data_IF_185126969913
#
_entry.id   IF_185126969913
#
_cell.length_a   1.000
_cell.length_b   1.000
_cell.length_c   1.000
_cell.angle_alpha   90.00
_cell.angle_beta   90.00
_cell.angle_gamma   90.00
#
_symmetry.space_group_name_H-M   'P 1'
#
loop_
_entity.id
_entity.type
_entity.pdbx_description
1 polymer ?
#
# COMPACT_ATOMS: atom_id res chain seq x y z
N UNK A 1 19.87 17.21 -18.19
CA UNK A 1 19.44 15.67 -18.47
C UNK A 1 19.48 15.33 -19.91
N UNK A 2 20.34 13.89 -19.33
CA UNK A 2 21.29 13.79 -20.71
C UNK A 2 20.08 13.04 -21.96
N UNK A 3 20.28 13.28 -23.37
CA UNK A 3 19.87 12.91 -24.11
C UNK A 3 19.44 11.81 -24.50
N UNK A 4 19.81 10.82 -23.65
CA UNK A 4 20.09 9.22 -23.88
C UNK A 4 18.78 8.90 -22.86
N UNK A 5 18.58 9.78 -22.02
CA UNK A 5 17.13 9.68 -21.41
C UNK A 5 16.27 10.03 -21.90
N UNK A 6 16.00 10.93 -22.23
CA UNK A 6 14.41 11.59 -22.76
C UNK A 6 14.27 10.57 -23.91
N UNK A 7 15.46 10.30 -24.88
CA UNK A 7 14.97 9.28 -26.01
C UNK A 7 14.57 8.15 -25.38
N UNK A 8 15.11 7.22 -24.42
CA UNK A 8 14.38 6.03 -24.22
C UNK A 8 13.48 6.41 -23.21
N UNK A 9 13.06 7.18 -22.91
CA UNK A 9 11.70 7.37 -21.91
C UNK A 9 10.14 7.68 -22.79
N UNK A 10 10.96 8.18 -24.17
CA UNK A 10 10.11 8.74 -25.37
C UNK A 10 9.72 6.86 -26.23
N UNK A 11 10.68 6.17 -26.10
CA UNK A 11 10.03 5.05 -26.84
C UNK A 11 9.14 4.31 -25.84
N UNK A 12 9.36 4.36 -24.69
CA UNK A 12 8.63 3.39 -23.17
C UNK A 12 7.37 3.97 -23.54
N UNK A 13 7.23 5.33 -23.63
CA UNK A 13 6.10 6.20 -23.27
C UNK A 13 5.19 5.53 -24.89
N UNK A 14 6.01 6.28 -25.75
CA UNK A 14 5.38 5.90 -27.07
C UNK A 14 4.72 4.64 -27.79
N UNK A 15 5.61 3.36 -27.56
CA UNK A 15 6.14 2.08 -27.98
C UNK A 15 5.14 0.98 -27.21
N UNK A 16 5.20 1.75 -25.68
CA UNK A 16 5.28 0.70 -24.48
C UNK A 16 6.10 -0.37 -24.52
N UNK A 17 7.30 -0.33 -24.88
CA UNK A 17 8.37 -1.30 -25.54
C UNK A 17 9.73 -0.87 -24.85
N UNK A 18 10.69 -2.26 -24.45
CA UNK A 18 11.69 -1.61 -23.85
C UNK A 18 12.53 -1.60 -25.36
N UNK A 19 13.77 -0.53 -25.67
CA UNK A 19 14.91 -1.25 -26.57
C UNK A 19 15.33 -2.56 -25.65
N UNK A 20 15.84 -3.07 -27.29
CA UNK A 20 16.73 -4.02 -27.44
C UNK A 20 18.02 -3.90 -26.74
N UNK A 21 18.00 -4.89 -25.78
CA UNK A 21 19.15 -4.82 -24.77
C UNK A 21 19.77 -3.87 -24.32
N UNK A 22 18.73 -3.16 -23.41
CA UNK A 22 18.77 -2.10 -22.28
C UNK A 22 19.07 -2.31 -21.53
N UNK A 23 20.66 -1.69 -20.79
CA UNK A 23 21.38 -1.96 -19.55
C UNK A 23 21.21 -1.06 -18.71
N UNK A 24 20.77 0.20 -19.08
CA UNK A 24 20.97 1.36 -18.37
C UNK A 24 19.61 1.62 -17.28
N UNK A 25 19.36 0.73 -16.54
CA UNK A 25 17.81 0.87 -15.49
C UNK A 25 18.24 1.86 -14.87
N UNK A 26 19.56 2.44 -14.24
CA UNK A 26 19.62 3.21 -13.17
C UNK A 26 19.41 5.14 -13.93
N UNK A 27 19.44 5.23 -15.46
CA UNK A 27 19.69 6.60 -15.93
C UNK A 27 18.61 7.37 -15.20
N UNK A 28 18.61 8.31 -15.17
CA UNK A 28 17.60 9.38 -14.09
C UNK A 28 17.40 10.29 -14.92
N UNK A 29 15.80 11.26 -14.36
CA UNK A 29 16.28 12.47 -14.52
C UNK A 29 16.91 12.99 -13.19
N UNK A 30 16.41 14.74 -13.10
CA UNK A 30 16.97 15.42 -12.06
C UNK A 30 16.09 15.29 -10.80
N UNK A 31 14.87 14.41 -10.78
CA UNK A 31 14.36 13.93 -9.81
C UNK A 31 14.70 12.57 -9.09
N UNK A 32 15.78 12.00 -9.53
CA UNK A 32 15.46 10.58 -9.15
C UNK A 32 14.60 9.27 -10.13
N UNK A 33 13.97 9.71 -11.36
CA UNK A 33 13.36 9.32 -11.51
C UNK A 33 14.01 8.32 -12.41
N UNK A 34 14.00 6.84 -12.95
CA UNK A 34 14.99 6.53 -13.40
C UNK A 34 14.33 5.87 -14.65
N UNK A 35 14.63 4.90 -15.55
CA UNK A 35 14.03 4.38 -16.45
C UNK A 35 13.68 3.16 -16.09
N UNK A 36 13.97 2.47 -15.14
CA UNK A 36 12.94 1.04 -14.34
C UNK A 36 11.95 1.99 -13.96
N UNK A 37 12.04 3.16 -13.08
CA UNK A 37 10.68 3.82 -12.92
C UNK A 37 9.43 3.92 -13.49
N UNK A 38 10.21 4.35 -14.78
CA UNK A 38 9.12 4.40 -16.05
C UNK A 38 8.70 3.02 -16.69
N UNK A 39 9.27 1.95 -16.70
CA UNK A 39 8.68 0.91 -17.28
C UNK A 39 8.12 -0.05 -16.08
N UNK A 40 8.48 -0.08 -15.51
CA UNK A 40 7.67 -0.12 -14.03
C UNK A 40 5.73 0.22 -14.00
N UNK A 41 6.16 1.34 -14.63
CA UNK A 41 4.80 1.68 -14.69
C UNK A 41 3.86 1.28 -15.75
N UNK A 42 4.67 0.86 -17.04
CA UNK A 42 3.94 0.22 -17.56
C UNK A 42 3.75 -1.97 -17.58
N UNK A 43 4.95 -1.70 -16.73
CA UNK A 43 5.28 -3.41 -16.62
C UNK A 43 5.48 -4.02 -17.31
N UNK A 44 6.48 -3.40 -18.47
CA UNK A 44 7.85 -3.52 -19.11
C UNK A 44 9.46 -4.26 -18.54
N UNK A 45 9.36 -4.12 -16.95
CA UNK A 45 10.47 -5.07 -16.55
C UNK A 45 10.61 -6.27 -17.05
N UNK A 46 12.03 -6.85 -17.17
CA UNK A 46 11.90 -8.08 -17.87
C UNK A 46 11.84 -8.99 -16.36
N UNK A 47 11.14 -10.32 -16.37
CA UNK A 47 11.15 -10.99 -15.25
C UNK A 47 12.33 -11.63 -13.91
N UNK A 48 13.40 -10.90 -14.43
CA UNK A 48 14.56 -11.58 -13.99
C UNK A 48 14.81 -10.28 -13.49
N UNK A 49 14.12 -9.09 -13.52
CA UNK A 49 14.62 -7.59 -12.78
C UNK A 49 14.86 -7.88 -11.55
N UNK A 50 16.32 -7.51 -10.80
CA UNK A 50 16.53 -7.42 -10.04
C UNK A 50 16.77 -5.35 -8.96
N UNK A 51 16.67 -4.92 -9.98
CA UNK A 51 16.89 -3.45 -9.11
C UNK A 51 15.92 -2.74 -8.75
N UNK A 52 14.91 -3.22 -7.80
CA UNK A 52 13.79 -3.03 -7.09
C UNK A 52 13.82 -1.81 -6.08
N UNK A 53 15.10 -1.68 -5.32
CA UNK A 53 15.73 -0.56 -4.70
C UNK A 53 15.92 0.87 -5.33
N UNK A 54 16.23 0.70 -6.35
CA UNK A 54 16.41 2.48 -6.64
C UNK A 54 15.40 3.18 -6.52
N UNK A 55 15.85 4.53 -6.09
CA UNK A 55 15.04 5.49 -5.31
C UNK A 55 14.65 6.83 -6.75
N UNK A 56 13.88 7.46 -6.06
CA UNK A 56 13.60 8.90 -6.79
C UNK A 56 14.08 9.57 -5.31
N UNK A 57 14.37 11.07 -5.59
CA UNK A 57 14.46 11.82 -4.35
C UNK A 57 14.05 11.80 -2.78
N UNK A 58 12.57 11.53 -3.43
CA UNK A 58 11.69 11.03 -2.15
C UNK A 58 11.79 9.64 -1.77
N UNK A 59 12.96 8.96 -2.30
CA UNK A 59 13.20 7.29 -1.49
C UNK A 59 12.29 6.75 -2.12
N UNK A 60 10.97 7.02 -2.99
CA UNK A 60 9.66 6.26 -3.87
C UNK A 60 11.21 5.12 -4.66
N UNK A 61 10.70 3.80 -4.48
CA UNK A 61 11.22 2.74 -5.25
C UNK A 61 10.42 2.34 -6.66
N UNK A 62 11.79 1.82 -7.14
CA UNK A 62 11.06 0.88 -8.49
C UNK A 62 9.87 0.11 -8.27
N UNK A 63 9.83 -0.55 -6.84
CA UNK A 63 8.89 -1.43 -6.28
C UNK A 63 7.66 -0.98 -6.13
N UNK A 64 7.54 0.89 -5.06
CA UNK A 64 6.41 1.16 -5.26
C UNK A 64 5.63 2.07 -6.53
N UNK A 65 6.58 2.07 -7.74
CA UNK A 65 5.68 2.09 -8.76
C UNK A 65 5.26 0.87 -9.61
N UNK A 66 5.54 -0.14 -9.53
CA UNK A 66 5.31 -1.26 -9.70
C UNK A 66 4.36 -1.69 -9.04
N UNK A 67 4.22 -1.66 -7.71
CA UNK A 67 2.93 -2.22 -6.77
C UNK A 67 1.73 -1.04 -6.94
N UNK A 68 1.75 0.22 -7.15
CA UNK A 68 0.87 0.73 -7.37
C UNK A 68 0.49 1.10 -8.61
N UNK A 69 0.82 0.40 -9.52
CA UNK A 69 -0.04 -0.08 -10.92
C UNK A 69 -0.51 -1.73 -11.51
N UNK A 70 0.00 -2.27 -10.38
CA UNK A 70 -0.28 -4.05 -9.94
C UNK A 70 0.54 -4.39 -10.89
N UNK A 71 2.17 -4.36 -11.18
CA UNK A 71 2.45 -5.02 -12.23
C UNK A 71 3.85 -5.10 -11.41
N UNK A 72 3.83 -5.60 -10.05
CA UNK A 72 4.69 -6.30 -9.42
C UNK A 72 4.77 -8.01 -9.80
N UNK A 73 6.22 -9.18 -10.02
CA UNK A 73 5.70 -10.52 -10.56
C UNK A 73 5.28 -11.21 -8.96
N UNK A 74 4.57 -12.42 -9.82
CA UNK A 74 3.86 -12.85 -8.31
C UNK A 74 4.28 -13.36 -7.42
N UNK A 75 5.95 -13.66 -7.77
CA UNK A 75 6.87 -14.34 -6.38
C UNK A 75 7.52 -13.14 -5.79
N UNK A 76 7.25 -11.73 -6.15
CA UNK A 76 7.80 -10.99 -5.42
C UNK A 76 7.51 -10.49 -3.90
N UNK A 77 8.57 -10.26 -3.16
CA UNK A 77 9.11 -10.07 -1.24
C UNK A 77 9.36 -9.76 -0.94
N UNK A 78 9.93 -8.54 -1.28
CA UNK A 78 10.93 -7.31 -1.01
C UNK A 78 9.92 -6.15 -0.80
N UNK A 79 8.40 -6.99 0.29
CA UNK A 79 7.17 -5.85 0.85
C UNK A 79 8.01 -5.14 1.69
N UNK A 80 8.51 -5.21 2.50
CA UNK A 80 8.96 -3.49 3.64
C UNK A 80 10.18 -3.10 3.13
N UNK A 81 10.27 -2.96 1.57
CA UNK A 81 11.00 -1.76 0.76
C UNK A 81 10.15 -0.38 1.10
N UNK A 82 10.60 0.99 1.86
CA UNK A 82 10.50 1.55 2.68
C UNK A 82 10.57 3.00 2.02
N UNK A 83 9.94 4.23 1.30
CA UNK A 83 10.66 5.42 1.37
C UNK A 83 11.31 6.50 2.25
N UNK A 84 11.25 7.21 2.40
CA UNK A 84 11.91 8.42 3.56
C UNK A 84 10.89 8.70 4.95
N UNK A 85 9.77 8.37 4.14
CA UNK A 85 8.68 8.31 5.76
C UNK A 85 8.13 6.88 6.11
N UNK A 86 9.12 5.62 5.69
CA UNK A 86 8.69 4.66 6.14
C UNK A 86 7.51 3.98 5.18
N UNK A 87 6.73 4.59 4.53
CA UNK A 87 5.60 4.01 3.52
C UNK A 87 6.36 2.67 2.26
N UNK A 88 5.63 2.05 2.93
CA UNK A 88 6.41 0.12 2.20
C UNK A 88 5.64 0.17 0.46
N UNK A 89 6.08 -0.56 0.37
CA UNK A 89 6.12 -1.15 -1.24
C UNK A 89 4.30 -1.77 -0.77
N UNK A 90 4.29 -2.32 0.37
CA UNK A 90 2.95 -3.15 1.06
C UNK A 90 2.48 -1.76 1.44
N UNK A 91 2.17 -1.10 1.80
CA UNK A 91 1.47 0.25 2.29
C UNK A 91 0.74 0.69 0.37
N UNK A 92 1.55 0.75 -0.27
CA UNK A 92 1.25 1.09 -1.63
C UNK A 92 0.17 0.23 -2.66
N UNK A 93 0.68 -0.68 -2.80
CA UNK A 93 -0.19 -1.74 -3.17
C UNK A 93 -1.46 -2.00 -2.05
N UNK A 94 -1.79 -1.88 -1.13
CA UNK A 94 -3.13 -1.87 -0.24
C UNK A 94 -3.78 -0.42 -0.54
N UNK A 95 -2.91 0.55 -0.58
CA UNK A 95 -3.72 1.62 -0.91
C UNK A 95 -4.34 1.79 -2.36
N UNK A 96 -3.43 0.93 -3.05
CA UNK A 96 -4.50 1.10 -4.85
C UNK A 96 -5.27 -0.60 -4.79
N UNK A 97 -5.55 -1.26 -3.90
CA UNK A 97 -5.80 -2.77 -3.84
C UNK A 97 -4.96 -3.28 -4.73
N UNK A 98 -3.86 -3.49 -4.60
CA UNK A 98 -2.65 -4.39 -5.82
C UNK A 98 -2.42 -5.50 -5.03
N UNK A 99 -2.68 -5.93 -4.16
CA UNK A 99 -2.14 -6.63 -3.04
C UNK A 99 -2.62 -7.86 -3.43
N UNK A 100 -1.52 -8.94 -3.48
CA UNK A 100 -2.07 -10.46 -3.57
C UNK A 100 -3.36 -11.13 -3.09
N UNK A 101 -3.87 -11.59 -3.34
CA UNK A 101 -4.94 -12.31 -2.54
C UNK A 101 -4.48 -13.57 -1.28
N UNK A 102 -3.38 -13.61 -1.55
CA UNK A 102 -2.68 -14.15 -0.53
C UNK A 102 -1.62 -13.51 0.36
N UNK A 103 -1.26 -12.33 0.16
CA UNK A 103 -1.13 -11.39 1.08
C UNK A 103 -1.43 -11.85 2.67
N UNK A 104 -0.26 -11.76 3.44
CA UNK A 104 -0.24 -12.35 4.73
C UNK A 104 0.41 -10.88 5.45
N UNK A 105 1.49 -10.45 5.18
CA UNK A 105 2.61 -9.35 5.92
C UNK A 105 1.60 -8.53 6.24
N UNK A 106 0.03 -8.05 7.18
CA UNK A 106 -0.61 -7.34 7.31
C UNK A 106 0.52 -6.42 8.44
N UNK A 107 0.93 -7.06 9.31
CA UNK A 107 1.46 -6.35 10.23
C UNK A 107 2.76 -5.57 10.04
N UNK A 108 3.06 -4.98 8.99
CA UNK A 108 4.22 -4.17 8.41
C UNK A 108 4.11 -2.83 8.24
N UNK A 109 4.65 -1.71 8.97
CA UNK A 109 4.38 -0.81 10.05
C UNK A 109 5.17 0.29 9.23
N UNK A 110 4.63 1.58 8.81
CA UNK A 110 5.52 2.79 8.48
C UNK A 110 6.16 3.23 9.78
N UNK A 111 7.07 4.46 9.73
CA UNK A 111 7.40 5.08 10.80
C UNK A 111 6.53 5.82 11.77
N UNK A 112 5.09 5.93 11.57
CA UNK A 112 4.02 6.20 12.74
C UNK A 112 3.39 5.00 13.35
N UNK A 113 3.77 3.69 13.18
CA UNK A 113 3.07 2.37 13.34
C UNK A 113 1.99 2.04 12.58
N UNK A 114 1.19 3.22 11.56
CA UNK A 114 0.39 2.27 10.82
C UNK A 114 0.92 1.32 10.08
N UNK A 115 0.15 0.31 9.85
CA UNK A 115 0.43 -0.40 9.31
C UNK A 115 -0.35 -1.04 7.98
N UNK A 116 -0.27 -2.00 6.92
CA UNK A 116 -0.53 -2.31 5.62
C UNK A 116 -2.17 -2.56 5.94
N UNK A 117 -2.33 -3.35 6.96
CA UNK A 117 -3.80 -3.57 7.45
C UNK A 117 -4.48 -2.21 7.66
N UNK A 118 -4.19 -1.33 8.29
CA UNK A 118 -4.74 0.08 8.57
C UNK A 118 -5.22 0.85 7.22
N UNK A 119 -4.80 1.02 6.02
CA UNK A 119 -4.19 1.32 4.44
C UNK A 119 -5.15 0.84 4.13
N UNK A 120 -5.32 -1.00 4.18
CA UNK A 120 -6.28 -1.47 3.48
C UNK A 120 -7.82 -1.30 4.36
N UNK A 121 -7.65 -1.11 5.24
CA UNK A 121 -8.80 -0.77 5.86
C UNK A 121 -10.22 0.41 6.01
N UNK A 122 -9.06 1.69 5.96
CA UNK A 122 -9.27 3.09 5.29
C UNK A 122 -10.18 3.19 3.93
N UNK A 123 -9.80 2.26 3.44
CA UNK A 123 -10.57 2.02 1.88
C UNK A 123 -11.41 1.02 1.36
N UNK A 124 -11.78 0.04 2.45
CA UNK A 124 -12.17 -1.25 2.33
C UNK A 124 -12.04 -2.46 1.65
N UNK A 125 -10.96 -2.32 1.43
CA UNK A 125 -9.83 -3.43 0.46
C UNK A 125 -9.57 -4.77 1.72
N UNK A 126 -10.09 -4.73 2.89
CA UNK A 126 -9.51 -6.03 3.85
C UNK A 126 -10.70 -6.89 2.91
N UNK A 127 -9.89 -8.37 3.17
CA UNK A 127 -10.45 -9.12 2.45
C UNK A 127 -11.31 -10.11 3.61
N UNK A 128 -12.13 -11.04 3.18
CA UNK A 128 -14.00 -11.60 4.06
C UNK A 128 -12.88 -11.84 5.40
N UNK A 129 -11.74 -12.94 4.95
CA UNK A 129 -11.20 -13.79 6.20
C UNK A 129 -10.50 -13.31 6.84
N UNK A 130 -10.24 -11.76 7.25
CA UNK A 130 -9.38 -10.60 7.33
C UNK A 130 -9.52 -10.60 9.12
N UNK A 131 -8.84 -11.00 10.03
CA UNK A 131 -9.03 -11.44 11.30
C UNK A 131 -8.54 -10.75 12.43
N UNK A 132 -7.43 -9.90 11.93
CA UNK A 132 -6.45 -8.96 12.67
C UNK A 132 -7.10 -7.73 13.00
N UNK A 133 -7.89 -7.72 13.72
CA UNK A 133 -8.89 -6.41 13.53
C UNK A 133 -7.62 -5.50 14.64
N UNK A 134 -7.41 -6.44 16.09
CA UNK A 134 -6.64 -5.52 16.93
C UNK A 134 -5.03 -4.94 16.66
N UNK A 135 -4.41 -5.27 15.46
CA UNK A 135 -3.12 -4.58 15.07
C UNK A 135 -3.58 -3.41 15.35
N UNK A 136 -2.52 -2.65 16.14
CA UNK A 136 -2.60 -1.18 16.76
C UNK A 136 -1.75 -0.45 16.19
N UNK A 137 -1.50 0.93 15.86
CA UNK A 137 -0.35 1.79 15.76
C UNK A 137 0.44 2.41 17.52
N UNK A 138 1.06 3.65 16.80
CA UNK A 138 1.77 3.96 18.15
C UNK A 138 0.85 4.58 18.77
N UNK A 139 -0.50 4.98 18.52
CA UNK A 139 -1.16 4.94 19.36
C UNK A 139 -2.50 4.62 19.99
N UNK A 140 -2.19 2.99 19.68
CA UNK A 140 -3.42 2.14 20.12
C UNK A 140 -4.26 2.03 19.40
N UNK A 141 -4.54 2.95 18.21
CA UNK A 141 -5.33 2.82 16.60
C UNK A 141 -5.74 2.16 16.07
N UNK A 142 -5.98 0.89 16.45
CA UNK A 142 -6.70 -0.27 15.41
C UNK A 142 -6.78 -0.31 14.13
N UNK A 143 -6.86 -1.19 13.45
CA UNK A 143 -7.52 -1.84 12.04
C UNK A 143 -9.02 -1.36 12.29
N UNK A 144 -9.66 -1.81 13.29
CA UNK A 144 -11.08 -1.57 13.74
C UNK A 144 -11.40 -0.37 13.69
N UNK A 145 -10.68 0.78 14.43
CA UNK A 145 -11.08 2.16 14.38
C UNK A 145 -10.81 2.36 13.20
N UNK A 146 -10.07 2.12 12.67
CA UNK A 146 -9.91 3.09 10.94
C UNK A 146 -10.63 2.63 10.37
N UNK A 147 -11.59 1.08 10.43
CA UNK A 147 -12.34 0.69 9.78
C UNK A 147 -13.51 1.61 9.46
N UNK A 148 -14.08 1.61 11.02
CA UNK A 148 -15.14 2.04 11.62
C UNK A 148 -15.24 3.76 11.08
N UNK A 149 -14.11 4.39 11.51
CA UNK A 149 -14.06 5.98 10.88
C UNK A 149 -14.69 6.21 9.70
N UNK A 150 -14.26 4.88 8.99
CA UNK A 150 -14.62 5.54 7.32
C UNK A 150 -16.04 4.33 6.86
N UNK A 151 -16.42 3.68 7.74
CA UNK A 151 -17.62 3.14 7.68
C UNK A 151 -17.57 1.71 6.85
N UNK A 152 -16.66 1.36 6.78
CA UNK A 152 -15.88 -0.25 6.39
C UNK A 152 -15.42 -1.34 6.94
N UNK A 153 -15.88 -1.16 8.13
CA UNK A 153 -16.51 -2.02 9.22
C UNK A 153 -17.55 -3.55 8.87
N UNK A 154 -17.08 -4.42 8.90
CA UNK A 154 -18.48 -5.72 8.27
C UNK A 154 -19.70 -6.00 9.23
N UNK A 155 -20.55 -6.24 8.71
CA UNK A 155 -21.61 -5.97 9.71
C UNK A 155 -21.32 -7.09 10.64
N UNK A 156 -20.96 -8.08 10.97
CA UNK A 156 -20.43 -9.35 11.51
C UNK A 156 -19.50 -9.09 12.44
N UNK A 157 -18.94 -8.01 12.73
CA UNK A 157 -17.74 -7.17 13.54
C UNK A 157 -18.42 -7.58 15.09
N UNK A 158 -17.37 -8.07 15.77
CA UNK A 158 -17.38 -8.40 17.34
C UNK A 158 -16.77 -7.49 18.27
N UNK A 159 -15.91 -6.67 17.38
CA UNK A 159 -14.63 -6.06 17.95
C UNK A 159 -14.95 -4.84 18.94
N UNK A 160 -15.91 -4.34 18.68
CA UNK A 160 -16.67 -2.87 18.83
C UNK A 160 -16.44 -2.30 20.55
N UNK A 161 -15.70 -3.35 21.33
CA UNK A 161 -15.37 -2.99 22.70
C UNK A 161 -13.70 -2.54 22.76
N UNK A 162 -12.78 -3.03 21.70
CA UNK A 162 -11.41 -2.58 21.30
C UNK A 162 -11.27 -0.99 21.63
N UNK A 163 -10.30 -0.77 23.07
CA UNK A 163 -9.95 0.34 22.88
C UNK A 163 -8.62 0.68 22.29
N UNK A 164 -8.42 2.61 21.97
CA UNK A 164 -7.51 3.11 21.82
C UNK A 164 -6.48 3.26 23.10
N UNK A 165 -5.79 3.80 23.36
CA UNK A 165 -4.58 4.46 24.15
C UNK A 165 -5.31 5.82 25.18
N UNK A 166 -6.20 6.46 24.38
CA UNK A 166 -7.26 7.15 25.37
C UNK A 166 -8.22 7.24 25.79
N UNK A 167 -9.20 5.29 25.58
CA UNK A 167 -9.80 4.69 26.09
C UNK A 167 -11.45 4.77 25.27
N UNK A 168 -10.94 5.42 24.14
CA UNK A 168 -12.08 5.22 22.72
C UNK A 168 -12.31 3.85 22.23
N UNK A 169 -13.69 3.69 22.52
CA UNK A 169 -13.80 2.58 21.65
C UNK A 169 -13.84 2.45 20.03
N UNK A 170 -14.18 1.56 19.60
CA UNK A 170 -14.34 1.13 18.06
C UNK A 170 -16.01 1.47 17.93
N UNK A 171 -16.78 1.36 18.65
CA UNK A 171 -18.63 1.66 18.85
C UNK A 171 -18.23 3.09 18.71
N UNK A 172 -17.38 3.75 19.56
CA UNK A 172 -17.26 5.32 20.08
C UNK A 172 -16.88 6.14 18.64
N UNK A 173 -16.17 5.53 17.82
CA UNK A 173 -15.32 6.18 16.40
C UNK A 173 -16.86 5.85 15.44
N UNK A 174 -17.37 4.74 15.81
CA UNK A 174 -18.31 4.30 14.76
C UNK A 174 -19.37 5.46 14.71
N UNK A 175 -19.73 5.99 15.63
CA UNK A 175 -20.57 6.72 16.28
C UNK A 175 -20.79 8.15 15.69
N UNK A 176 -19.40 8.42 16.30
CA UNK A 176 -19.02 9.80 15.60
C UNK A 176 -18.60 10.10 14.69
N UNK A 177 -18.28 9.69 13.56
CA UNK A 177 -18.28 8.91 11.98
C UNK A 177 -19.78 8.90 11.37
N UNK A 178 -20.77 9.01 12.37
CA UNK A 178 -22.00 8.89 11.80
C UNK A 178 -22.44 7.31 11.10
N UNK A 179 -22.36 6.47 12.23
CA UNK A 179 -22.29 5.12 11.50
C UNK A 179 -22.81 4.41 12.61
N UNK A 180 -23.95 4.04 12.34
CA UNK A 180 -24.80 3.04 13.87
C UNK A 180 -24.85 1.55 13.40
N UNK A 181 -24.17 1.04 14.04
CA UNK A 181 -23.58 -0.43 13.97
C UNK A 181 -25.37 -1.15 13.99
N UNK A 182 -25.97 -1.91 13.22
CA UNK A 182 -27.23 -2.94 13.37
C UNK A 182 -26.69 -3.59 14.44
N UNK A 183 -25.73 -4.05 14.81
CA UNK A 183 -25.30 -4.90 15.70
C UNK A 183 -25.48 -5.04 17.34
N UNK A 184 -25.43 -3.87 17.41
CA UNK A 184 -26.00 -2.76 18.45
C UNK A 184 -27.31 -2.58 18.65
N UNK A 185 -28.08 -2.39 18.02
CA UNK A 185 -29.27 -1.53 17.92
C UNK A 185 -29.98 -3.14 18.42
N UNK A 186 -29.41 -4.44 18.14
CA UNK A 186 -30.32 -5.70 18.35
C UNK A 186 -30.42 -5.87 19.98
N UNK A 187 -29.56 -5.49 20.77
CA UNK A 187 -29.13 -6.04 21.79
C UNK A 187 -29.37 -4.91 22.82
N UNK A 188 -30.84 -4.32 22.89
CA UNK A 188 -31.44 -3.72 23.28
C UNK A 188 -33.22 -3.86 23.50
N UNK A 189 -33.46 -5.60 23.10
CA UNK A 189 -34.65 -6.01 23.56
C UNK A 189 -34.52 -6.92 24.49
#
# INVERSE_FOLDING_TARGET
>A
MTQDYDKIINIIRTRQSLPENLRCWELANWWGWTVAHEAAMYGLLPPDFRQWHLRTKLGRTVAHVAARFGKLPADFNQWELADYEGWTVAHTAAFYNNLPDNFDQWHIANKDGRTVAHVAARYGYLKPKFNMWELADKNGWTVAHEAARYKKIPENFYGWYLKDKHGRTVIDIAICSGYLPHAILSTKK
#
